data_IF_917893671637
#
_entry.id   IF_917893671637
#
_cell.length_a   1.000
_cell.length_b   1.000
_cell.length_c   1.000
_cell.angle_alpha   90.00
_cell.angle_beta   90.00
_cell.angle_gamma   90.00
#
_symmetry.space_group_name_H-M   'P 1'
#
loop_
_entity.id
_entity.type
_entity.pdbx_description
1 polymer ?
#
# COMPACT_ATOMS: atom_id res chain seq x y z
N UNK A 1 -22.53 -17.50 8.07
CA UNK A 1 -21.24 -17.74 7.48
C UNK A 1 -20.35 -17.65 8.83
N UNK A 2 -20.06 -16.55 9.61
CA UNK A 2 -19.20 -16.51 10.52
C UNK A 2 -19.36 -18.03 11.62
N UNK A 3 -20.52 -18.16 11.76
CA UNK A 3 -20.87 -19.65 12.75
C UNK A 3 -19.93 -20.75 12.15
N UNK A 4 -20.20 -20.75 10.99
CA UNK A 4 -19.72 -21.90 10.23
C UNK A 4 -18.17 -21.85 10.25
N UNK A 5 -17.44 -21.18 9.60
CA UNK A 5 -15.97 -20.69 10.09
C UNK A 5 -15.43 -20.66 11.22
N UNK A 6 -16.10 -20.44 12.12
CA UNK A 6 -15.69 -20.32 13.43
C UNK A 6 -15.64 -21.55 14.13
N UNK A 7 -16.76 -22.62 13.80
CA UNK A 7 -16.28 -24.36 13.80
C UNK A 7 -15.23 -24.39 13.28
N UNK A 8 -15.45 -24.31 12.08
CA UNK A 8 -14.02 -25.47 11.09
C UNK A 8 -12.63 -24.67 12.00
N UNK A 9 -12.77 -24.02 12.54
CA UNK A 9 -11.38 -23.34 13.29
C UNK A 9 -11.37 -24.05 14.50
N UNK A 10 -12.51 -24.02 15.59
CA UNK A 10 -12.53 -24.77 16.66
C UNK A 10 -11.87 -26.36 16.02
N UNK A 11 -12.42 -27.27 15.27
CA UNK A 11 -12.21 -28.83 14.98
C UNK A 11 -10.75 -28.69 14.41
N UNK A 12 -9.84 -27.72 13.84
CA UNK A 12 -8.75 -27.44 13.24
C UNK A 12 -7.65 -27.72 14.51
N UNK A 13 -8.16 -26.33 15.35
CA UNK A 13 -7.60 -25.92 16.49
C UNK A 13 -7.25 -26.68 17.40
N UNK A 14 -8.16 -28.18 17.48
CA UNK A 14 -7.74 -29.10 18.32
C UNK A 14 -6.37 -29.50 18.14
N UNK A 15 -5.98 -29.75 16.77
CA UNK A 15 -5.19 -30.55 16.61
C UNK A 15 -3.95 -29.49 16.17
N UNK A 16 -3.92 -28.46 15.81
CA UNK A 16 -2.81 -27.39 15.49
C UNK A 16 -3.24 -26.31 15.40
N UNK A 17 -2.58 -24.96 15.65
CA UNK A 17 -3.28 -23.72 15.83
C UNK A 17 -3.02 -23.23 13.72
N UNK A 18 -4.11 -22.92 13.76
CA UNK A 18 -4.15 -22.44 12.12
C UNK A 18 -4.02 -21.20 12.13
N UNK A 19 -3.17 -20.72 10.34
CA UNK A 19 -2.82 -19.13 9.97
C UNK A 19 -4.21 -19.27 9.15
N UNK A 20 -4.86 -17.94 9.32
CA UNK A 20 -5.56 -17.35 8.56
C UNK A 20 -4.73 -16.38 7.40
N UNK A 21 -4.62 -16.38 6.25
CA UNK A 21 -4.55 -15.02 5.24
C UNK A 21 -5.51 -14.72 4.38
N UNK A 22 -5.37 -13.29 5.02
CA UNK A 22 -6.81 -12.65 3.90
C UNK A 22 -5.58 -11.21 3.38
N UNK A 23 -5.72 -12.09 1.33
CA UNK A 23 -4.88 -11.31 0.82
C UNK A 23 -5.82 -9.65 0.02
N UNK A 24 -5.15 -8.65 0.00
CA UNK A 24 -6.14 -7.67 -0.56
C UNK A 24 -7.33 -7.37 0.02
N UNK A 25 -7.54 -7.45 0.92
CA UNK A 25 -8.71 -7.03 1.82
C UNK A 25 -9.80 -5.84 1.13
N UNK A 26 -9.21 -4.92 1.04
CA UNK A 26 -9.75 -3.84 0.23
C UNK A 26 -10.66 -4.00 -0.83
N UNK A 27 -10.25 -5.08 -1.70
CA UNK A 27 -11.22 -5.77 -2.89
C UNK A 27 -12.74 -5.54 -1.50
N UNK A 28 -12.93 -6.19 -0.69
CA UNK A 28 -14.47 -6.30 -0.01
C UNK A 28 -15.03 -5.13 0.22
N UNK A 29 -14.34 -3.93 0.51
CA UNK A 29 -14.59 -2.75 0.70
C UNK A 29 -15.08 -2.03 -0.16
N UNK A 30 -14.66 -2.96 -1.78
CA UNK A 30 -14.82 -1.79 -3.30
C UNK A 30 -16.55 -2.37 -3.57
N UNK A 31 -16.81 -3.78 -3.25
CA UNK A 31 -17.94 -4.54 -3.34
C UNK A 31 -19.39 -3.72 -2.85
N UNK A 32 -19.08 -2.59 -2.89
CA UNK A 32 -20.31 -1.52 -2.11
C UNK A 32 -20.73 -2.10 -1.32
N UNK A 33 -20.19 -3.16 -0.05
CA UNK A 33 -20.24 -3.51 0.94
C UNK A 33 -20.18 -2.69 2.37
N UNK A 34 -21.42 -2.87 2.82
CA UNK A 34 -21.84 -1.99 3.99
C UNK A 34 -20.65 -1.91 4.94
N UNK A 35 -20.39 -0.82 5.32
CA UNK A 35 -19.48 -0.45 6.36
C UNK A 35 -19.60 -1.64 7.83
N UNK A 36 -21.11 -1.77 8.00
CA UNK A 36 -21.26 -2.68 9.04
C UNK A 36 -20.50 -4.07 8.67
N UNK A 37 -20.55 -4.71 7.37
CA UNK A 37 -19.48 -5.96 7.53
C UNK A 37 -18.00 -6.15 7.50
N UNK A 38 -17.64 -4.62 7.18
CA UNK A 38 -16.15 -4.30 7.52
C UNK A 38 -15.72 -4.71 9.03
N UNK A 39 -16.97 -4.04 9.73
CA UNK A 39 -16.61 -3.75 10.87
C UNK A 39 -17.11 -5.10 11.72
N UNK A 40 -18.06 -5.95 11.10
CA UNK A 40 -18.43 -7.60 11.66
C UNK A 40 -17.07 -8.52 11.45
N UNK A 41 -16.12 -8.34 10.25
CA UNK A 41 -15.60 -9.20 9.89
C UNK A 41 -14.12 -8.81 10.70
N UNK A 42 -13.70 -7.77 10.91
CA UNK A 42 -12.52 -7.43 12.20
C UNK A 42 -13.28 -7.86 13.67
N UNK A 43 -14.33 -7.27 13.93
CA UNK A 43 -15.00 -8.39 14.92
C UNK A 43 -14.93 -10.12 15.55
N UNK A 44 -14.61 -10.20 14.00
CA UNK A 44 -14.78 -11.83 13.47
C UNK A 44 -13.52 -12.30 14.28
N UNK A 45 -12.59 -11.45 13.06
CA UNK A 45 -10.95 -11.75 13.70
C UNK A 45 -10.72 -11.78 14.89
N UNK A 46 -11.04 -10.83 15.40
CA UNK A 46 -10.92 -10.25 17.12
C UNK A 46 -11.25 -11.61 18.02
N UNK A 47 -12.15 -12.67 17.53
CA UNK A 47 -13.13 -13.12 18.37
C UNK A 47 -11.75 -14.59 18.27
N UNK A 48 -11.80 -14.74 16.76
CA UNK A 48 -10.68 -15.76 16.38
C UNK A 48 -9.34 -15.74 17.19
N UNK A 49 -9.02 -14.63 17.30
CA UNK A 49 -7.75 -14.56 17.44
C UNK A 49 -7.40 -14.09 19.25
N UNK A 50 -8.42 -13.24 19.79
CA UNK A 50 -7.99 -13.18 21.49
C UNK A 50 -8.96 -13.26 22.22
N UNK A 51 -10.30 -13.84 21.67
CA UNK A 51 -11.51 -14.58 22.85
C UNK A 51 -11.46 -16.28 22.66
N UNK A 52 -10.90 -16.48 21.49
CA UNK A 52 -11.30 -17.77 21.42
C UNK A 52 -10.04 -18.82 21.10
N UNK A 53 -8.94 -18.24 20.47
CA UNK A 53 -7.79 -18.46 20.80
C UNK A 53 -7.34 -19.59 19.34
N UNK A 54 -7.99 -19.49 18.81
CA UNK A 54 -8.75 -20.66 17.70
C UNK A 54 -7.87 -20.44 16.40
N UNK A 55 -7.07 -19.23 16.04
CA UNK A 55 -6.26 -19.00 15.12
C UNK A 55 -5.32 -17.78 15.07
N UNK A 56 -4.53 -17.84 14.32
CA UNK A 56 -3.75 -16.40 14.07
C UNK A 56 -4.19 -15.70 12.46
N UNK A 57 -4.34 -14.25 12.71
CA UNK A 57 -4.69 -13.51 11.20
C UNK A 57 -3.80 -12.88 10.75
N UNK A 58 -3.59 -12.99 9.21
CA UNK A 58 -3.05 -11.70 8.72
C UNK A 58 -3.86 -11.19 7.84
N UNK A 59 -4.00 -10.18 7.92
CA UNK A 59 -4.64 -9.19 7.07
C UNK A 59 -3.83 -8.82 5.97
N UNK A 60 -3.60 -8.59 4.53
CA UNK A 60 -2.83 -8.03 3.68
C UNK A 60 -3.59 -6.73 2.91
N UNK A 61 -2.89 -5.59 2.52
CA UNK A 61 -3.58 -4.73 2.17
C UNK A 61 -2.99 -4.08 1.46
N UNK A 62 -2.86 -3.71 -0.08
CA UNK A 62 -2.43 -2.43 -0.77
C UNK A 62 -2.49 -1.28 -0.44
N UNK A 63 -3.94 -0.52 -0.15
CA UNK A 63 -4.65 0.58 -0.08
C UNK A 63 -4.51 1.18 1.10
N UNK A 64 -3.73 2.38 1.14
CA UNK A 64 -3.68 2.59 3.15
C UNK A 64 -4.82 3.99 3.14
N UNK A 65 -5.87 4.29 1.82
CA UNK A 65 -6.62 4.80 2.47
C UNK A 65 -7.38 3.99 2.82
N UNK A 66 -7.76 2.83 3.00
CA UNK A 66 -8.37 1.99 3.55
C UNK A 66 -8.25 0.96 4.22
N UNK A 67 -6.50 1.36 4.96
CA UNK A 67 -5.89 1.47 6.50
C UNK A 67 -6.27 2.55 7.16
N UNK A 68 -6.22 3.91 6.49
CA UNK A 68 -6.53 4.95 6.98
C UNK A 68 -8.25 4.98 8.08
N UNK A 69 -9.16 4.16 7.16
CA UNK A 69 -10.44 3.90 7.72
C UNK A 69 -10.26 2.98 8.59
N UNK A 70 -9.83 2.02 8.72
CA UNK A 70 -9.92 0.73 9.44
C UNK A 70 -9.11 1.28 10.64
N UNK A 71 -7.83 2.09 10.21
CA UNK A 71 -7.25 2.24 11.69
C UNK A 71 -8.30 2.97 12.73
N UNK A 72 -8.95 4.19 12.09
CA UNK A 72 -9.84 5.05 12.78
C UNK A 72 -10.47 4.45 13.29
N UNK A 73 -10.99 2.69 13.38
CA UNK A 73 -11.82 2.33 14.11
C UNK A 73 -11.32 1.82 15.14
N UNK A 74 -12.05 2.10 16.39
CA UNK A 74 -11.45 1.43 18.34
C UNK A 74 -11.69 0.29 18.27
N UNK A 75 -12.09 -0.82 17.33
CA UNK A 75 -12.14 -2.17 17.70
C UNK A 75 -10.88 -2.92 17.58
N UNK A 76 -10.02 -2.00 16.41
CA UNK A 76 -8.27 -3.05 16.08
C UNK A 76 -7.67 -2.28 17.57
N UNK A 77 -8.08 -1.23 18.11
CA UNK A 77 -6.89 -0.52 18.75
C UNK A 77 -6.38 -1.14 20.15
N UNK A 78 -5.44 -1.81 19.93
CA UNK A 78 -4.97 -2.42 20.99
C UNK A 78 -4.75 -4.06 20.69
N UNK A 79 -5.66 -4.53 19.69
CA UNK A 79 -6.15 -6.06 19.28
C UNK A 79 -5.52 -6.35 18.16
N UNK A 80 -4.75 -5.64 17.45
CA UNK A 80 -4.13 -5.90 16.07
C UNK A 80 -2.51 -5.54 16.61
N UNK A 81 -1.28 -6.23 15.52
CA UNK A 81 -0.17 -5.30 15.11
C UNK A 81 -0.46 -5.41 13.93
N UNK A 82 0.26 -3.85 13.54
CA UNK A 82 0.40 -3.45 11.81
C UNK A 82 1.97 -3.95 11.76
N UNK A 83 2.06 -3.74 10.63
CA UNK A 83 3.06 -4.48 9.62
C UNK A 83 3.86 -3.47 8.69
N UNK A 84 3.97 -2.37 8.41
CA UNK A 84 4.42 -2.11 6.88
C UNK A 84 5.57 -2.76 6.52
N UNK A 85 5.25 -3.38 5.16
CA UNK A 85 6.43 -4.18 3.97
C UNK A 85 6.57 -3.03 3.11
N UNK A 86 7.69 -2.45 3.35
CA UNK A 86 7.97 -1.37 2.12
C UNK A 86 8.98 -1.63 0.90
N UNK A 87 9.04 -0.56 0.35
CA UNK A 87 10.15 -1.49 -0.62
C UNK A 87 11.92 -1.36 -0.01
N UNK A 88 12.98 -2.17 -0.63
CA UNK A 88 14.18 -2.73 0.11
C UNK A 88 14.98 -0.87 0.27
N UNK A 89 15.38 -0.76 1.76
CA UNK A 89 16.25 -0.05 1.64
C UNK A 89 17.73 -0.13 0.61
N UNK A 90 18.37 0.95 0.44
CA UNK A 90 19.84 0.61 -0.44
C UNK A 90 20.82 -0.11 0.07
N UNK A 91 21.03 -0.77 1.15
CA UNK A 91 21.56 -1.70 1.34
C UNK A 91 21.62 -3.06 1.37
N UNK A 92 19.70 -3.20 1.48
CA UNK A 92 19.18 -4.69 1.64
C UNK A 92 19.03 -4.61 -0.37
N UNK A 93 18.97 -3.87 -0.99
CA UNK A 93 19.05 -3.73 -2.44
C UNK A 93 20.05 -4.26 -3.02
N UNK A 94 21.33 -3.44 -2.62
CA UNK A 94 22.74 -3.73 -2.82
C UNK A 94 22.73 -5.28 -2.35
N UNK A 95 22.73 -5.69 -1.25
CA UNK A 95 23.01 -7.03 -0.83
C UNK A 95 21.88 -7.68 -2.06
N UNK A 96 20.36 -7.91 -1.98
CA UNK A 96 20.07 -8.57 -2.67
C UNK A 96 20.61 -8.91 -3.96
N UNK A 97 20.61 -7.86 -4.85
CA UNK A 97 21.64 -7.48 -6.35
C UNK A 97 22.79 -8.45 -6.30
N UNK A 98 23.81 -8.27 -5.22
CA UNK A 98 24.91 -8.78 -5.60
C UNK A 98 25.14 -10.68 -5.39
N UNK A 99 23.90 -10.74 -4.53
CA UNK A 99 23.14 -12.32 -4.72
C UNK A 99 22.54 -12.63 -6.28
N UNK A 100 22.92 -12.03 -6.94
CA UNK A 100 22.24 -11.99 -8.39
C UNK A 100 23.54 -11.89 -9.23
N UNK A 101 24.67 -12.10 -8.61
CA UNK A 101 26.33 -11.83 -9.92
C UNK A 101 26.27 -10.22 -10.47
N UNK A 102 25.25 -9.31 -9.71
CA UNK A 102 25.52 -8.15 -10.58
C UNK A 102 26.47 -7.35 -10.15
N UNK A 103 27.68 -6.62 -11.36
CA UNK A 103 28.22 -5.30 -10.86
C UNK A 103 28.08 -4.45 -10.27
N UNK A 104 29.28 -3.85 -9.49
CA UNK A 104 28.77 -2.66 -8.87
C UNK A 104 28.64 -1.38 -9.68
N UNK A 105 28.65 -1.56 -11.35
CA UNK A 105 27.91 -0.46 -12.28
C UNK A 105 26.54 -0.66 -12.28
N UNK A 106 26.36 -2.00 -12.34
CA UNK A 106 24.83 -2.16 -12.63
C UNK A 106 23.80 -1.92 -11.35
N UNK A 107 24.42 -2.79 -9.81
CA UNK A 107 24.46 -2.14 -8.81
C UNK A 107 24.08 -0.69 -8.62
N UNK A 108 24.65 0.38 -9.06
CA UNK A 108 24.70 1.69 -9.16
C UNK A 108 23.21 1.62 -9.38
N UNK A 109 23.22 1.41 -11.29
CA UNK A 109 22.03 1.87 -11.89
C UNK A 109 21.08 1.37 -11.48
N UNK A 110 20.66 0.07 -11.04
CA UNK A 110 19.56 -0.50 -10.59
C UNK A 110 19.12 0.12 -9.39
N UNK A 111 19.95 1.23 -8.56
CA UNK A 111 19.39 2.02 -7.21
C UNK A 111 18.85 3.39 -7.67
N UNK A 112 19.83 4.08 -9.09
CA UNK A 112 19.30 5.11 -9.55
C UNK A 112 18.23 5.00 -10.21
N UNK A 113 17.56 4.03 -11.16
CA UNK A 113 16.83 4.21 -11.99
C UNK A 113 15.49 3.60 -11.29
N UNK A 114 15.75 2.54 -10.01
CA UNK A 114 14.69 1.70 -9.68
C UNK A 114 14.30 1.61 -8.29
N UNK A 115 15.64 2.15 -7.73
CA UNK A 115 14.63 2.05 -6.59
C UNK A 115 15.27 0.97 -5.76
N UNK A 116 14.71 0.53 -4.56
CA UNK A 116 14.59 -0.76 -3.59
C UNK A 116 13.45 -1.35 -4.13
N UNK A 117 12.42 -1.33 -5.42
CA UNK A 117 11.48 -1.80 -5.36
C UNK A 117 11.43 -3.56 -6.18
N UNK A 118 11.40 -4.41 -5.39
CA UNK A 118 11.77 -5.78 -5.67
C UNK A 118 11.22 -6.34 -7.21
N UNK A 119 9.62 -5.76 -7.28
CA UNK A 119 9.24 -5.92 -8.78
C UNK A 119 10.41 -5.69 -9.68
N UNK A 120 10.99 -4.35 -9.79
CA UNK A 120 12.04 -3.58 -10.74
C UNK A 120 12.76 -4.55 -10.74
N UNK A 121 13.53 -4.61 -9.63
CA UNK A 121 15.31 -5.79 -9.59
C UNK A 121 14.98 -6.98 -10.14
N UNK A 122 13.76 -7.57 -10.23
CA UNK A 122 13.23 -9.07 -10.10
C UNK A 122 13.53 -9.25 -12.24
N UNK A 123 12.67 -7.95 -12.53
CA UNK A 123 12.82 -7.31 -13.83
C UNK A 123 14.33 -7.53 -14.46
N UNK A 124 15.28 -6.62 -13.86
CA UNK A 124 16.86 -6.34 -14.22
C UNK A 124 17.16 -8.16 -14.20
N UNK A 125 17.12 -8.30 -13.10
CA UNK A 125 17.50 -10.06 -12.71
C UNK A 125 17.76 -10.54 -14.22
N UNK A 126 16.30 -10.85 -14.85
CA UNK A 126 15.83 -11.17 -16.20
C UNK A 126 16.14 -10.11 -16.98
N UNK A 127 16.39 -9.07 -17.54
CA UNK A 127 17.35 -8.26 -18.22
C UNK A 127 18.62 -8.91 -18.82
N UNK A 128 18.78 -8.71 -20.42
CA UNK A 128 19.85 -9.06 -20.63
C UNK A 128 20.32 -7.49 -20.72
N UNK A 129 19.63 -6.77 -21.26
CA UNK A 129 20.25 -4.99 -21.00
C UNK A 129 19.98 -3.99 -19.75
N UNK A 130 20.48 -4.70 -19.01
CA UNK A 130 19.66 -4.28 -17.64
C UNK A 130 19.45 -2.51 -17.41
N UNK A 131 20.67 -1.40 -17.85
CA UNK A 131 21.10 -0.60 -18.00
C UNK A 131 19.57 0.18 -18.86
N UNK A 132 19.32 -0.38 -20.20
CA UNK A 132 18.53 0.28 -20.95
C UNK A 132 17.11 -0.09 -20.65
N UNK A 133 16.82 -1.05 -19.86
CA UNK A 133 15.92 -1.86 -18.93
C UNK A 133 15.22 -0.68 -18.21
N UNK A 134 16.12 -0.45 -16.93
CA UNK A 134 16.29 0.71 -15.75
C UNK A 134 15.94 1.48 -16.14
N UNK A 135 16.53 2.42 -17.27
CA UNK A 135 16.12 3.72 -18.11
C UNK A 135 14.82 3.48 -18.49
N UNK A 136 14.56 2.58 -18.87
CA UNK A 136 12.77 2.57 -19.51
C UNK A 136 11.82 2.49 -18.55
N UNK A 137 12.11 1.71 -17.49
CA UNK A 137 11.13 2.41 -15.95
C UNK A 137 11.24 3.13 -16.01
N UNK A 138 12.20 4.07 -15.39
CA UNK A 138 11.79 5.70 -15.00
C UNK A 138 11.64 6.44 -15.95
N UNK A 139 11.81 6.11 -17.51
CA UNK A 139 11.05 6.95 -18.38
C UNK A 139 9.65 6.70 -18.53
N UNK A 140 8.78 5.19 -17.64
CA UNK A 140 7.51 5.30 -18.07
C UNK A 140 7.10 5.87 -17.05
N UNK A 141 7.34 5.79 -16.37
CA UNK A 141 6.98 6.28 -15.01
C UNK A 141 6.96 8.35 -15.13
N UNK A 142 7.86 8.64 -15.34
CA UNK A 142 7.95 9.91 -15.94
C UNK A 142 7.00 10.14 -16.89
N UNK A 143 6.66 9.34 -17.64
CA UNK A 143 5.38 10.01 -18.63
C UNK A 143 4.22 9.78 -17.87
N UNK A 144 4.06 8.51 -17.25
CA UNK A 144 2.58 8.09 -16.83
C UNK A 144 2.22 9.52 -15.70
N UNK A 145 3.54 10.27 -14.79
CA UNK A 145 3.21 11.24 -14.00
C UNK A 145 3.30 12.90 -14.72
N UNK A 146 3.55 13.15 -16.35
CA UNK A 146 3.32 13.88 -17.37
C UNK A 146 1.91 13.94 -17.21
N UNK A 147 1.72 12.61 -18.27
CA UNK A 147 0.46 12.39 -18.30
C UNK A 147 -1.36 12.89 -17.51
N UNK A 148 -0.29 12.53 -16.24
CA UNK A 148 -1.24 12.77 -15.35
C UNK A 148 -1.48 14.79 -14.88
N UNK A 149 -0.14 15.11 -15.09
CA UNK A 149 -0.26 16.61 -15.02
C UNK A 149 -1.39 17.27 -16.06
N UNK A 150 -0.95 16.46 -17.14
CA UNK A 150 -1.36 17.26 -18.62
C UNK A 150 -2.96 16.85 -18.54
N UNK A 151 -3.38 15.69 -17.81
CA UNK A 151 -4.71 15.52 -18.01
C UNK A 151 -5.55 16.83 -17.02
N UNK A 152 -4.90 16.63 -15.50
CA UNK A 152 -5.50 18.04 -14.50
C UNK A 152 -5.49 19.38 -15.13
N UNK A 153 -4.35 19.82 -16.57
CA UNK A 153 -5.07 20.57 -16.97
C UNK A 153 -6.61 21.00 -17.83
N UNK A 154 -6.84 20.10 -18.16
CA UNK A 154 -8.04 19.87 -18.82
C UNK A 154 -9.02 19.82 -18.16
N UNK A 155 -8.96 18.96 -17.17
CA UNK A 155 -10.47 18.27 -15.85
C UNK A 155 -9.30 18.77 -14.51
N UNK A 156 -11.13 18.54 -13.78
CA UNK A 156 -10.99 19.15 -12.34
C UNK A 156 -11.73 17.34 -11.45
N UNK A 157 -11.51 16.57 -11.08
CA UNK A 157 -11.38 15.40 -11.32
C UNK A 157 -11.94 15.66 -9.87
N UNK A 158 -13.34 14.78 -9.36
CA UNK A 158 -13.99 14.61 -8.23
C UNK A 158 -13.71 13.57 -7.13
N UNK A 159 -13.01 13.95 -6.18
CA UNK A 159 -12.94 13.32 -4.84
C UNK A 159 -14.06 12.96 -3.83
N UNK A 160 -14.81 11.36 -3.56
CA UNK A 160 -16.21 12.08 -2.46
C UNK A 160 -14.78 11.60 -1.17
N UNK A 161 -15.31 12.48 -0.34
CA UNK A 161 -14.82 12.09 1.35
C UNK A 161 -15.85 12.25 2.41
N UNK A 162 -16.46 11.49 2.58
CA UNK A 162 -17.50 10.90 3.43
C UNK A 162 -18.81 11.58 2.23
N UNK A 163 -19.76 11.78 3.02
CA UNK A 163 -20.81 12.06 1.80
C UNK A 163 -21.08 13.52 1.03
N UNK A 164 -19.36 13.85 0.61
CA UNK A 164 -19.03 15.30 0.24
C UNK A 164 -18.00 15.21 -0.97
N UNK A 165 -18.63 16.06 -2.43
CA UNK A 165 -17.72 15.53 -3.17
C UNK A 165 -16.95 16.97 -3.43
N UNK A 166 -15.67 16.99 -3.52
CA UNK A 166 -14.45 17.84 -3.50
C UNK A 166 -13.56 17.42 -5.17
N UNK A 167 -13.83 18.96 -5.86
CA UNK A 167 -12.90 19.20 -6.48
C UNK A 167 -11.49 19.36 -6.33
N UNK A 168 -10.83 18.53 -7.42
CA UNK A 168 -9.25 18.55 -7.10
C UNK A 168 -8.70 19.37 -8.25
N UNK A 169 -7.44 19.93 -7.93
CA UNK A 169 -6.88 20.90 -8.71
C UNK A 169 -5.21 20.76 -8.99
N UNK A 170 -4.66 20.79 -10.28
CA UNK A 170 -3.49 20.35 -10.51
C UNK A 170 -2.50 21.54 -9.42
N UNK A 171 -2.73 22.81 -8.94
CA UNK A 171 -2.07 23.69 -7.99
C UNK A 171 -2.02 22.74 -6.63
N UNK A 172 -3.19 22.10 -6.41
CA UNK A 172 -2.79 21.68 -4.91
C UNK A 172 -2.21 19.75 -5.44
N UNK A 173 -2.10 19.35 -6.55
CA UNK A 173 -1.40 18.12 -6.68
C UNK A 173 -0.17 18.65 -6.85
N UNK A 174 0.60 19.31 -7.01
CA UNK A 174 1.80 20.22 -7.86
C UNK A 174 2.46 20.51 -6.56
N UNK A 175 1.25 21.22 -5.42
CA UNK A 175 2.23 21.64 -4.03
C UNK A 175 2.57 20.44 -3.19
N UNK A 176 1.82 19.22 -3.60
CA UNK A 176 2.46 18.15 -2.73
C UNK A 176 3.35 17.85 -3.30
N UNK A 177 3.54 17.25 -4.48
CA UNK A 177 4.40 16.72 -4.99
C UNK A 177 5.70 17.36 -5.06
N UNK A 178 5.49 18.55 -4.66
CA UNK A 178 7.15 19.51 -4.84
C UNK A 178 7.88 19.65 -3.45
N UNK A 179 6.88 19.08 -2.38
CA UNK A 179 7.50 18.64 -0.85
C UNK A 179 7.94 16.93 -0.89
N UNK A 180 8.08 16.42 -2.07
CA UNK A 180 9.05 15.11 -2.22
C UNK A 180 9.77 15.32 -2.88
N UNK A 181 10.62 16.66 -3.56
CA UNK A 181 11.68 16.70 -4.08
C UNK A 181 12.78 16.37 -3.27
N UNK A 182 13.01 16.66 -2.86
CA UNK A 182 14.26 16.19 -1.55
C UNK A 182 14.39 15.44 -0.48
N UNK A 183 12.88 14.55 -0.83
CA UNK A 183 13.05 14.21 0.81
C UNK A 183 11.74 12.46 0.51
N UNK A 184 11.85 11.54 0.39
CA UNK A 184 10.94 10.84 0.17
C UNK A 184 10.02 10.17 1.08
N UNK A 185 9.64 10.79 2.56
CA UNK A 185 8.12 11.18 3.56
C UNK A 185 8.70 12.36 4.19
N UNK A 186 7.44 12.65 4.17
CA UNK A 186 6.74 14.04 4.69
C UNK A 186 5.46 14.14 5.31
N UNK A 187 5.33 15.10 6.75
CA UNK A 187 4.40 15.08 7.31
C UNK A 187 2.71 15.24 6.82
N UNK A 188 1.95 14.48 6.81
CA UNK A 188 0.31 14.97 6.66
C UNK A 188 -0.23 16.24 6.81
N UNK A 189 0.20 17.12 7.53
CA UNK A 189 -0.63 18.05 8.38
C UNK A 189 -0.67 19.42 7.29
N UNK A 190 -1.72 19.63 7.35
CA UNK A 190 -1.62 20.55 6.03
C UNK A 190 -1.50 20.48 4.73
N UNK A 191 -1.80 19.51 4.26
CA UNK A 191 -2.12 18.94 3.30
C UNK A 191 -3.56 19.31 2.42
N UNK A 192 -3.46 19.72 0.96
CA UNK A 192 -5.15 19.32 0.97
C UNK A 192 -5.24 18.07 0.29
N UNK A 193 -6.41 17.67 1.63
CA UNK A 193 -7.53 16.64 1.85
C UNK A 193 -7.47 16.26 0.83
N UNK A 194 -8.07 16.27 -0.55
CA UNK A 194 -8.83 16.09 -1.66
C UNK A 194 -7.63 15.71 -2.43
N UNK A 195 -6.48 16.62 -2.53
CA UNK A 195 -4.93 15.94 -3.36
C UNK A 195 -4.48 14.95 -3.66
N UNK A 196 -4.21 14.78 -1.60
CA UNK A 196 -4.19 14.04 -1.15
C UNK A 196 -4.36 12.40 -1.18
N UNK A 197 -6.22 12.66 -1.09
CA UNK A 197 -6.57 11.03 -1.56
C UNK A 197 -6.73 11.25 -3.18
N UNK A 198 -6.67 11.92 -3.79
CA UNK A 198 -6.61 11.49 -5.35
C UNK A 198 -4.94 11.03 -5.62
N UNK A 199 -4.21 11.59 -4.70
CA UNK A 199 -2.44 11.04 -5.30
C UNK A 199 -2.63 9.05 -4.79
N UNK A 200 -3.26 8.72 -3.57
CA UNK A 200 -3.01 7.97 -3.18
C UNK A 200 -4.08 7.03 -3.48
N UNK A 201 -5.14 7.18 -4.13
CA UNK A 201 -6.10 6.14 -4.47
C UNK A 201 -5.14 6.36 -6.60
N UNK A 202 -4.80 7.15 -7.21
CA UNK A 202 -4.09 6.95 -8.04
C UNK A 202 -3.05 6.08 -8.17
N UNK A 203 -2.48 5.57 -6.76
CA UNK A 203 -1.18 4.97 -6.46
C UNK A 203 -0.27 5.43 -6.60
N UNK A 204 0.31 6.98 -6.34
CA UNK A 204 1.25 7.73 -6.38
C UNK A 204 1.88 7.89 -5.13
N UNK A 205 1.15 8.08 -4.48
CA UNK A 205 1.31 8.35 -2.64
C UNK A 205 0.93 6.84 -2.07
N UNK A 206 1.84 6.86 -0.96
CA UNK A 206 0.90 6.00 0.34
C UNK A 206 0.98 6.78 1.44
N UNK A 207 -0.03 6.45 1.98
CA UNK A 207 0.18 6.84 3.66
C UNK A 207 0.17 5.65 4.49
N UNK A 208 1.22 6.02 5.36
CA UNK A 208 1.01 5.40 6.58
C UNK A 208 0.53 5.67 7.89
N UNK A 209 -0.07 4.99 7.99
CA UNK A 209 -0.78 5.27 9.38
C UNK A 209 -0.38 5.65 10.73
N UNK A 210 0.97 4.64 11.04
CA UNK A 210 1.65 4.60 12.34
C UNK A 210 2.82 5.70 12.87
N UNK A 211 2.76 6.83 11.68
CA UNK A 211 3.97 7.42 11.21
C UNK A 211 2.93 8.75 12.01
N UNK A 212 1.65 9.21 11.87
CA UNK A 212 1.15 10.30 12.18
C UNK A 212 0.63 10.69 10.96
#
# INVERSE_FOLDING_TARGET
>A
MFKYIERFFDEISKKRVPVLIVDELQVIGDMKIDGLLIYKLFNFFVRLTKELHLAHVFVVTSDSLFLEQVYSEAILKGRCRYLLVDDFDRETAIAFLEKCDFTDGEKTVAWEYCGGKPVCLLELIRAGEKEMIAKKMLATRLNQLKDLLDYLDYTKPKITIGDTEYMVTKGDIVSILSRFADTECIDDQGLDRPAKHFLIKDNILFLNPDLG
#
